data_IF_621716923762
#
_entry.id   IF_621716923762
#
_cell.length_a   1.000
_cell.length_b   1.000
_cell.length_c   1.000
_cell.angle_alpha   90.00
_cell.angle_beta   90.00
_cell.angle_gamma   90.00
#
_symmetry.space_group_name_H-M   'P 1'
#
loop_
_entity.id
_entity.type
_entity.pdbx_description
1 polymer ?
#
# COMPACT_ATOMS: atom_id res chain seq x y z
N UNK A 1 -6.53 18.86 16.83
CA UNK A 1 -6.87 18.48 15.30
C UNK A 1 -6.06 18.77 14.06
N UNK A 2 -5.21 17.99 14.23
CA UNK A 2 -4.65 17.95 12.74
C UNK A 2 -4.83 18.12 11.38
N UNK A 3 -4.13 18.90 10.87
CA UNK A 3 -4.46 19.12 9.18
C UNK A 3 -3.76 17.32 8.61
N UNK A 4 -4.19 17.20 7.48
CA UNK A 4 -4.12 16.20 6.58
C UNK A 4 -3.54 15.90 5.63
N UNK A 5 -2.38 15.82 5.27
CA UNK A 5 -1.57 16.46 4.15
C UNK A 5 -1.16 15.09 3.29
N UNK A 6 -1.01 15.05 2.07
CA UNK A 6 -0.40 13.73 1.54
C UNK A 6 0.85 14.45 0.52
N UNK A 7 2.31 14.09 1.23
CA UNK A 7 3.56 14.47 0.05
C UNK A 7 3.96 13.78 -0.36
N UNK A 8 4.75 14.20 -1.39
CA UNK A 8 5.55 13.14 -2.25
C UNK A 8 6.82 12.45 -1.13
N UNK A 9 6.92 11.08 -1.55
CA UNK A 9 8.20 10.60 -0.43
C UNK A 9 9.68 10.80 -1.27
N UNK A 10 10.31 11.47 -0.94
CA UNK A 10 12.05 11.74 -0.96
C UNK A 10 12.85 11.06 0.04
N UNK A 11 14.59 11.41 -0.25
CA UNK A 11 15.03 10.79 0.76
C UNK A 11 14.97 12.13 1.93
N UNK A 12 13.98 13.02 1.97
CA UNK A 12 13.63 13.76 3.32
C UNK A 12 12.91 13.30 4.58
N UNK A 13 12.08 12.09 3.77
CA UNK A 13 10.64 11.47 4.04
C UNK A 13 10.61 9.92 4.17
N UNK A 14 11.94 9.55 3.34
CA UNK A 14 11.71 7.87 3.17
C UNK A 14 11.53 7.17 4.06
N UNK A 15 12.20 7.31 5.37
CA UNK A 15 12.58 6.78 6.60
C UNK A 15 11.12 6.62 7.21
N UNK A 16 10.28 7.31 7.63
CA UNK A 16 8.57 7.63 7.94
C UNK A 16 7.87 6.66 6.85
N UNK A 17 7.98 6.84 5.44
CA UNK A 17 7.16 6.06 5.04
C UNK A 17 7.56 4.43 4.82
N UNK A 18 9.01 4.05 5.38
CA UNK A 18 9.40 3.06 5.56
C UNK A 18 9.19 2.48 6.38
N UNK A 19 9.07 3.20 7.53
CA UNK A 19 8.65 2.78 8.82
C UNK A 19 7.36 2.34 8.99
N UNK A 20 6.33 3.42 8.34
CA UNK A 20 4.85 2.66 8.42
C UNK A 20 4.57 0.91 7.18
N UNK A 21 5.52 1.33 6.14
CA UNK A 21 5.32 0.12 4.98
C UNK A 21 5.98 -1.46 6.16
N UNK A 22 7.04 -1.31 6.85
CA UNK A 22 7.04 -2.31 7.74
C UNK A 22 6.41 -2.84 8.93
N UNK A 23 6.06 -1.86 9.57
CA UNK A 23 5.12 -1.93 10.76
C UNK A 23 3.71 -2.88 10.01
N UNK A 24 3.34 -1.94 8.79
CA UNK A 24 1.81 -2.53 8.59
C UNK A 24 1.96 -4.02 7.31
N UNK A 25 3.71 -3.94 7.16
CA UNK A 25 3.41 -5.29 6.24
C UNK A 25 3.65 -6.29 6.81
N UNK A 26 3.86 -6.34 8.52
CA UNK A 26 4.57 -7.08 9.43
C UNK A 26 2.85 -7.41 10.05
N UNK A 27 2.55 -6.57 9.94
CA UNK A 27 0.99 -6.56 10.96
C UNK A 27 -0.27 -7.14 9.83
N UNK A 28 -0.08 -6.88 8.73
CA UNK A 28 -0.83 -7.85 7.28
C UNK A 28 -0.35 -9.27 7.24
N UNK A 29 0.42 -9.51 7.74
CA UNK A 29 1.55 -10.63 7.28
C UNK A 29 1.27 -11.85 7.84
N UNK A 30 1.07 -11.61 9.35
CA UNK A 30 1.45 -12.26 10.88
C UNK A 30 0.70 -13.21 10.73
N UNK A 31 -0.35 -13.46 9.97
CA UNK A 31 -0.90 -15.09 9.88
C UNK A 31 -1.00 -15.79 8.51
N UNK A 32 0.04 -15.42 7.84
CA UNK A 32 0.03 -15.09 6.27
C UNK A 32 1.43 -16.52 6.50
N UNK A 33 2.61 -15.69 6.58
CA UNK A 33 3.46 -16.15 6.56
C UNK A 33 4.66 -16.49 8.06
N UNK A 34 5.52 -16.95 8.12
CA UNK A 34 6.20 -17.49 9.13
C UNK A 34 7.03 -16.57 9.99
N UNK A 35 7.36 -16.72 11.12
CA UNK A 35 7.77 -14.95 12.00
C UNK A 35 9.06 -15.06 11.87
N UNK A 36 10.02 -16.13 11.28
CA UNK A 36 11.08 -15.46 10.80
C UNK A 36 11.35 -14.76 9.47
N UNK A 37 10.04 -14.99 8.78
CA UNK A 37 10.13 -14.12 7.29
C UNK A 37 9.79 -12.75 7.65
N UNK A 38 8.79 -13.08 8.70
CA UNK A 38 8.36 -11.54 8.86
C UNK A 38 8.96 -10.66 9.80
N UNK A 39 10.07 -10.94 10.83
CA UNK A 39 11.02 -10.30 11.11
C UNK A 39 12.20 -10.00 10.17
N UNK A 40 12.25 -9.91 9.04
CA UNK A 40 13.57 -9.67 7.91
C UNK A 40 12.83 -8.38 8.22
N UNK A 41 11.16 -7.79 7.50
CA UNK A 41 11.15 -6.70 7.10
C UNK A 41 11.19 -5.19 7.87
N UNK A 42 12.50 -5.27 8.30
CA UNK A 42 12.70 -3.87 8.81
C UNK A 42 12.29 -2.55 7.95
N UNK A 43 12.66 -1.86 9.02
CA UNK A 43 12.54 -0.17 8.59
C UNK A 43 13.39 -0.13 7.66
N UNK A 44 14.85 -0.43 7.32
CA UNK A 44 16.27 -0.73 6.88
C UNK A 44 15.99 -1.03 5.47
N UNK A 45 15.17 -2.50 5.50
CA UNK A 45 15.28 -3.12 4.61
C UNK A 45 14.37 -2.60 3.74
N UNK A 46 13.04 -1.74 4.22
CA UNK A 46 11.90 -1.70 3.43
C UNK A 46 12.25 -0.20 2.94
N UNK A 47 13.28 0.75 3.17
CA UNK A 47 13.42 2.09 2.88
C UNK A 47 14.63 1.30 1.69
N UNK A 48 15.18 0.45 1.70
CA UNK A 48 15.72 0.16 0.21
C UNK A 48 14.95 -0.33 -0.82
N UNK A 49 13.53 -1.66 -0.48
CA UNK A 49 12.41 -1.40 -1.13
C UNK A 49 11.61 -0.16 -1.76
N UNK A 50 11.38 0.60 -1.08
CA UNK A 50 10.79 1.97 -1.52
C UNK A 50 11.51 2.33 -2.44
N UNK A 51 13.08 2.37 -1.89
CA UNK A 51 14.17 3.12 -3.17
C UNK A 51 14.52 2.54 -4.29
N UNK A 52 14.44 1.53 -4.21
CA UNK A 52 14.16 0.64 -5.81
C UNK A 52 13.20 0.57 -6.46
N UNK A 53 11.34 1.01 -5.59
CA UNK A 53 10.28 1.61 -6.40
C UNK A 53 10.48 2.31 -7.09
N UNK A 54 11.11 3.65 -6.17
CA UNK A 54 11.47 4.69 -6.69
C UNK A 54 12.28 4.93 -8.45
N UNK A 55 13.30 4.10 -7.68
CA UNK A 55 14.06 3.77 -9.28
C UNK A 55 13.73 3.42 -10.19
N UNK A 56 12.27 2.61 -10.18
CA UNK A 56 11.86 1.47 -11.09
C UNK A 56 10.91 2.80 -12.00
N UNK A 57 10.97 4.58 -11.53
CA UNK A 57 9.86 4.71 -11.28
C UNK A 57 8.53 5.26 -10.49
N UNK A 58 8.21 4.52 -10.00
CA UNK A 58 6.94 4.36 -8.85
C UNK A 58 7.33 5.66 -8.03
N UNK A 59 5.96 6.62 -7.70
CA UNK A 59 5.94 8.09 -7.16
C UNK A 59 5.33 7.21 -6.07
N UNK A 60 5.94 7.65 -4.91
CA UNK A 60 5.38 7.13 -3.05
C UNK A 60 4.70 8.39 -3.01
N UNK A 61 3.21 8.19 -1.95
CA UNK A 61 3.20 9.07 -1.23
C UNK A 61 3.17 8.69 -0.06
N UNK A 62 2.96 9.93 0.70
CA UNK A 62 2.80 10.07 2.77
C UNK A 62 2.08 10.80 3.22
N UNK A 63 0.73 9.92 3.87
CA UNK A 63 -0.19 10.34 4.47
C UNK A 63 0.06 10.92 5.89
N UNK A 64 0.07 12.11 5.88
CA UNK A 64 0.41 12.68 7.74
C UNK A 64 -0.86 13.41 8.36
N UNK A 65 -1.72 13.11 9.52
CA UNK A 65 -3.03 13.50 10.29
C UNK A 65 -1.69 14.67 11.01
N UNK A 66 -2.20 15.89 10.98
CA UNK A 66 -1.00 16.79 11.75
C UNK A 66 0.50 16.29 11.76
N UNK A 67 1.02 16.36 13.04
CA UNK A 67 2.60 15.75 12.96
C UNK A 67 3.11 14.47 12.48
N UNK A 68 2.07 13.45 12.67
CA UNK A 68 1.33 11.86 12.29
C UNK A 68 1.82 11.25 11.16
N UNK A 69 2.88 10.77 10.70
CA UNK A 69 2.40 9.89 9.40
C UNK A 69 1.81 9.06 9.82
N UNK A 70 0.91 8.66 8.77
CA UNK A 70 0.07 7.60 9.39
C UNK A 70 -0.45 6.17 7.95
N UNK A 71 0.09 7.12 7.02
CA UNK A 71 0.00 5.80 5.99
C UNK A 71 0.72 6.28 4.34
N UNK A 72 0.49 5.20 3.82
CA UNK A 72 1.30 5.49 2.21
C UNK A 72 0.82 4.97 1.05
N UNK A 73 0.63 5.42 0.01
CA UNK A 73 0.18 4.42 -0.97
C UNK A 73 1.29 4.88 -2.63
N UNK A 74 1.64 3.85 -3.36
CA UNK A 74 2.15 4.24 -4.32
C UNK A 74 1.70 3.85 -5.61
N UNK A 75 2.14 4.35 -6.86
CA UNK A 75 1.66 4.24 -8.02
C UNK A 75 2.76 4.32 -9.15
N UNK A 76 3.01 3.10 -10.10
CA UNK A 76 3.84 3.36 -11.37
C UNK A 76 3.01 2.95 -12.11
N UNK A 77 2.61 4.10 -13.43
CA UNK A 77 2.15 4.00 -14.22
C UNK A 77 0.55 4.54 -13.72
N UNK A 78 -0.22 2.71 -14.03
CA UNK A 78 -1.83 2.71 -13.76
C UNK A 78 -2.04 2.21 -12.95
N UNK A 79 -0.56 1.21 -11.90
CA UNK A 79 -1.18 0.27 -11.03
C UNK A 79 -0.46 0.73 -9.65
N UNK A 80 -1.66 1.05 -8.51
CA UNK A 80 -1.38 1.40 -7.45
C UNK A 80 -0.99 0.29 -6.38
N UNK A 81 0.08 0.14 -5.91
CA UNK A 81 1.13 -0.75 -5.44
C UNK A 81 1.06 -0.25 -3.66
N UNK A 82 1.46 -1.08 -2.65
CA UNK A 82 1.95 -0.65 -1.29
C UNK A 82 1.16 0.18 -0.78
N UNK A 83 -0.13 0.37 -0.59
CA UNK A 83 -1.27 1.06 0.15
C UNK A 83 -1.53 0.32 1.58
N UNK A 84 -0.74 1.37 2.88
CA UNK A 84 -0.48 0.82 3.88
C UNK A 84 -1.14 2.29 5.03
N UNK A 85 -1.81 1.45 5.58
CA UNK A 85 -2.13 2.44 6.50
C UNK A 85 -1.42 1.87 8.08
N UNK A 86 -0.98 2.51 9.25
CA UNK A 86 -0.76 2.09 10.57
C UNK A 86 -1.70 1.19 10.97
N UNK A 87 -1.51 -0.32 11.85
CA UNK A 87 -2.78 -0.71 12.44
C UNK A 87 -3.57 0.45 13.48
N UNK A 88 -2.86 1.17 14.26
CA UNK A 88 -3.89 2.03 14.97
C UNK A 88 -4.49 2.78 14.24
N UNK A 89 -4.33 3.47 12.94
CA UNK A 89 -4.96 4.37 12.22
C UNK A 89 -6.29 4.01 11.51
N UNK A 90 -6.01 2.86 11.34
CA UNK A 90 -6.97 1.82 10.36
C UNK A 90 -8.55 2.11 10.88
N UNK A 91 -9.73 2.14 10.29
CA UNK A 91 -11.07 2.68 10.15
C UNK A 91 -11.48 4.15 10.97
N UNK A 92 -10.36 4.45 10.20
CA UNK A 92 -10.60 6.36 9.76
C UNK A 92 -10.28 6.89 8.91
N UNK A 93 -11.18 5.79 7.37
CA UNK A 93 -10.80 6.45 6.27
C UNK A 93 -9.39 7.07 5.89
N UNK A 94 -8.45 6.32 6.34
CA UNK A 94 -7.22 7.12 5.59
C UNK A 94 -7.09 6.47 4.25
N UNK A 95 -7.16 4.65 4.40
CA UNK A 95 -6.98 3.54 3.32
C UNK A 95 -8.04 4.27 2.43
N UNK A 96 -9.11 4.43 2.03
CA UNK A 96 -9.75 5.54 1.42
C UNK A 96 -9.50 6.74 0.58
N UNK A 97 -8.46 7.02 1.63
CA UNK A 97 -8.22 8.66 1.15
C UNK A 97 -7.04 8.62 0.31
N UNK A 98 -6.10 7.54 0.83
CA UNK A 98 -4.66 7.25 0.26
C UNK A 98 -5.45 6.56 -1.28
N UNK A 99 -6.50 5.71 -1.51
CA UNK A 99 -6.51 5.29 -2.51
C UNK A 99 -7.08 6.08 -3.64
N UNK A 100 -8.18 6.99 -3.25
CA UNK A 100 -8.66 8.41 -4.18
C UNK A 100 -7.66 8.80 -4.53
N UNK A 101 -6.38 9.28 -4.26
CA UNK A 101 -5.40 10.12 -4.16
C UNK A 101 -4.83 9.57 -5.34
N UNK A 102 -4.32 8.01 -5.17
CA UNK A 102 -3.76 7.71 -6.07
C UNK A 102 -4.73 7.20 -7.42
N UNK A 103 -5.53 6.90 -7.23
CA UNK A 103 -6.67 6.65 -8.39
C UNK A 103 -6.55 7.82 -9.53
N UNK A 104 -6.52 9.20 -8.72
CA UNK A 104 -6.17 10.59 -9.77
C UNK A 104 -4.44 10.63 -10.30
N UNK A 105 -3.47 9.80 -9.63
CA UNK A 105 -2.24 10.02 -10.54
C UNK A 105 -2.25 8.88 -11.26
N UNK A 106 -2.79 7.78 -11.43
CA UNK A 106 -3.00 7.23 -12.76
C UNK A 106 -3.15 7.46 -13.75
N UNK A 107 -2.03 7.32 -14.78
CA UNK A 107 -2.47 7.67 -16.15
C UNK A 107 -3.58 7.31 -16.83
N UNK A 108 -4.03 5.74 -16.97
CA UNK A 108 -4.99 5.28 -17.48
C UNK A 108 -5.44 4.72 -16.47
N UNK A 109 -6.26 3.28 -16.30
CA UNK A 109 -7.77 2.86 -15.61
C UNK A 109 -6.85 2.47 -14.47
N UNK A 110 -6.90 2.50 -13.39
CA UNK A 110 -6.58 2.28 -12.26
C UNK A 110 -6.46 0.81 -11.86
N UNK A 111 -5.41 0.23 -11.69
CA UNK A 111 -5.72 -1.59 -11.35
C UNK A 111 -4.60 -1.68 -9.90
N UNK A 112 -4.62 -3.04 -9.38
CA UNK A 112 -3.87 -3.74 -8.40
C UNK A 112 -3.82 -4.28 -8.28
N UNK A 113 -2.81 -5.33 -7.37
CA UNK A 113 -2.84 -6.57 -6.94
C UNK A 113 -2.85 -6.69 -5.58
N UNK A 114 -3.65 -7.27 -5.05
CA UNK A 114 -4.33 -7.67 -3.70
C UNK A 114 -3.69 -9.25 -3.09
N UNK A 115 -3.14 -9.76 -2.62
CA UNK A 115 -3.39 -11.19 -2.01
C UNK A 115 -4.55 -11.96 -1.18
N UNK A 116 -4.85 -12.82 -2.17
CA UNK A 116 -6.36 -13.47 -2.31
C UNK A 116 -6.60 -13.63 -0.66
N UNK A 117 -5.92 -13.90 0.56
CA UNK A 117 -6.29 -13.75 1.95
C UNK A 117 -6.35 -12.35 2.67
N UNK A 118 -6.19 -11.33 1.59
CA UNK A 118 -6.24 -10.18 2.38
C UNK A 118 -7.72 -9.21 2.19
N UNK A 119 -8.39 -9.81 3.13
CA UNK A 119 -10.43 -9.89 2.76
C UNK A 119 -10.47 -8.46 2.83
N UNK A 120 -9.72 -7.65 4.29
CA UNK A 120 -9.83 -6.42 4.79
C UNK A 120 -9.87 -5.60 3.33
N UNK A 121 -8.43 -5.24 2.76
CA UNK A 121 -8.19 -5.13 1.57
C UNK A 121 -9.10 -4.69 0.40
N UNK A 122 -9.56 -5.95 0.33
CA UNK A 122 -10.61 -6.32 -0.95
C UNK A 122 -11.58 -5.71 -0.67
N UNK A 123 -12.34 -6.27 0.58
CA UNK A 123 -13.77 -5.27 0.75
C UNK A 123 -13.37 -3.48 0.31
N UNK A 124 -12.48 -3.23 0.69
CA UNK A 124 -11.73 -1.60 0.66
C UNK A 124 -12.16 -1.27 -1.11
N UNK A 125 -11.05 -2.24 -1.56
CA UNK A 125 -11.18 -1.96 -3.50
C UNK A 125 -12.37 -1.85 -3.68
N UNK A 126 -13.35 -2.65 -3.41
CA UNK A 126 -14.80 -3.19 -3.84
C UNK A 126 -15.26 -2.21 -3.75
N UNK A 127 -15.60 -1.44 -2.10
CA UNK A 127 -16.26 -0.42 -2.23
C UNK A 127 -16.08 0.67 -2.95
N UNK A 128 -14.83 1.64 -3.48
CA UNK A 128 -14.31 2.15 -4.34
C UNK A 128 -14.60 1.93 -5.66
N UNK A 129 -15.16 1.06 -6.34
CA UNK A 129 -15.14 0.60 -7.43
C UNK A 129 -14.59 -0.34 -8.11
N UNK A 130 -13.46 -0.74 -7.95
CA UNK A 130 -12.72 -1.89 -8.44
C UNK A 130 -13.23 -3.64 -8.35
N UNK A 131 -13.19 -3.92 -9.06
CA UNK A 131 -13.69 -5.95 -9.92
C UNK A 131 -12.30 -6.67 -9.97
N UNK A 132 -12.60 -7.73 -9.69
CA UNK A 132 -11.33 -8.46 -9.91
C UNK A 132 -11.95 -8.77 -11.40
N UNK A 133 -10.40 -9.20 -12.29
CA UNK A 133 -10.33 -9.49 -13.58
C UNK A 133 -10.18 -10.72 -14.32
N UNK A 134 -10.07 -11.52 -12.94
CA UNK A 134 -9.63 -12.81 -13.11
C UNK A 134 -7.82 -13.16 -13.15
N UNK A 135 -7.34 -12.38 -13.54
CA UNK A 135 -5.66 -12.39 -13.45
C UNK A 135 -4.98 -12.67 -12.31
N UNK A 136 -4.19 -13.96 -11.90
CA UNK A 136 -3.95 -13.87 -10.93
C UNK A 136 -2.06 -14.49 -11.25
N UNK A 137 -1.66 -13.86 -10.10
CA UNK A 137 -0.38 -14.24 -10.04
C UNK A 137 0.01 -15.31 -8.77
N UNK A 138 0.83 -16.42 -9.29
CA UNK A 138 0.73 -17.68 -8.20
C UNK A 138 2.31 -17.28 -7.09
N UNK A 139 2.11 -16.97 -5.74
CA UNK A 139 3.23 -16.81 -5.00
C UNK A 139 3.78 -17.74 -4.69
N UNK A 140 2.89 -18.98 -4.13
CA UNK A 140 3.08 -20.13 -3.59
C UNK A 140 2.03 -21.40 -3.44
N UNK A 141 1.92 -22.64 -2.77
CA UNK A 141 0.95 -23.41 -3.30
C UNK A 141 -1.01 -22.17 -2.01
N UNK A 142 0.07 -21.79 -1.40
CA UNK A 142 -1.01 -20.89 -0.28
C UNK A 142 -1.92 -19.33 -0.82
N UNK A 143 -0.77 -19.00 -1.45
CA UNK A 143 -0.64 -17.41 -1.45
C UNK A 143 -0.48 -17.11 -2.93
N UNK A 144 -1.41 -16.15 -3.92
CA UNK A 144 -1.93 -15.70 -4.95
C UNK A 144 -2.11 -14.06 -4.58
N UNK A 145 -1.67 -13.42 -5.27
CA UNK A 145 -2.02 -12.25 -5.46
C UNK A 145 -2.97 -12.20 -6.97
N UNK A 146 -4.35 -11.34 -6.46
CA UNK A 146 -5.16 -11.13 -7.60
C UNK A 146 -5.36 -9.61 -8.26
N UNK A 147 -5.78 -9.37 -9.30
CA UNK A 147 -5.21 -8.70 -10.19
C UNK A 147 -7.30 -7.99 -9.86
N UNK A 148 -7.35 -6.51 -9.52
CA UNK A 148 -8.79 -5.88 -9.55
C UNK A 148 -8.04 -4.80 -10.61
N UNK A 149 -9.48 -4.24 -11.22
CA UNK A 149 -9.31 -2.68 -11.70
C UNK A 149 -10.68 -1.83 -11.57
N UNK A 150 -10.28 -0.69 -11.91
CA UNK A 150 -11.89 0.23 -11.38
C UNK A 150 -12.67 0.05 -12.41
N UNK A 151 -13.62 0.29 -12.71
CA UNK A 151 -14.68 -0.01 -13.29
C UNK A 151 -15.72 1.20 -13.21
N UNK A 152 -15.57 1.62 -14.55
CA UNK A 152 -16.26 3.56 -14.61
C UNK A 152 -17.28 3.24 -15.60
#
# INVERSE_FOLDING_TARGET
>A
MGDKMIDLVTSANIRQAAEIHAISWRESHRNICTADFIALHTTERQMGYLQSQMEKGAAIFLLSDGCRSVGIVSVLRDVIGDLYVLPEEQDRGFGSELLHFAMKKCAGTPKLWVLNQNQCAIRLYERNGFQMTGERKVLSETLSELEMRLIT
#
